data_IF_344062024258
#
_entry.id   IF_344062024258
#
_cell.length_a   1.000
_cell.length_b   1.000
_cell.length_c   1.000
_cell.angle_alpha   90.00
_cell.angle_beta   90.00
_cell.angle_gamma   90.00
#
_symmetry.space_group_name_H-M   'P 1'
#
loop_
_entity.id
_entity.type
_entity.pdbx_description
1 polymer ?
#
# COMPACT_ATOMS: atom_id res chain seq x y z
N UNK A 1 4.24 -22.63 13.01
CA UNK A 1 5.40 -23.04 11.66
C UNK A 1 5.84 -21.53 11.18
N UNK A 2 6.87 -21.38 12.12
CA UNK A 2 7.05 -19.43 11.38
C UNK A 2 7.70 -19.97 10.08
N UNK A 3 7.38 -19.24 8.87
CA UNK A 3 7.86 -19.56 7.77
C UNK A 3 8.73 -17.92 7.91
N UNK A 4 9.92 -18.29 7.98
CA UNK A 4 11.28 -17.81 8.06
C UNK A 4 10.93 -16.30 6.41
N UNK A 5 10.76 -15.49 7.06
CA UNK A 5 10.36 -14.19 5.90
C UNK A 5 11.53 -14.35 4.50
N UNK A 6 12.77 -14.94 4.89
CA UNK A 6 14.03 -15.30 4.09
C UNK A 6 14.05 -15.81 2.93
N UNK A 7 12.89 -17.19 3.29
CA UNK A 7 12.57 -18.05 2.52
C UNK A 7 11.48 -17.23 1.29
N UNK A 8 10.71 -16.91 1.78
CA UNK A 8 9.96 -15.89 0.54
C UNK A 8 10.14 -15.60 0.01
N UNK A 9 11.33 -14.30 0.53
CA UNK A 9 12.10 -13.40 -0.34
C UNK A 9 12.37 -14.09 -1.38
N UNK A 10 13.54 -15.06 -0.83
CA UNK A 10 14.03 -16.14 -2.56
C UNK A 10 13.36 -16.87 -3.07
N UNK A 11 12.26 -17.40 -3.27
CA UNK A 11 11.12 -18.22 -3.66
C UNK A 11 10.58 -16.83 -5.14
N UNK A 12 10.13 -15.40 -4.53
CA UNK A 12 9.83 -14.42 -5.32
C UNK A 12 11.26 -13.91 -6.42
N UNK A 13 12.23 -14.08 -5.90
CA UNK A 13 13.15 -13.20 -6.69
C UNK A 13 14.12 -14.47 -7.38
N UNK A 14 13.69 -15.94 -6.95
CA UNK A 14 14.33 -17.05 -8.23
C UNK A 14 12.89 -17.16 -9.25
N UNK A 15 11.59 -17.29 -8.80
CA UNK A 15 10.74 -17.09 -10.26
C UNK A 15 11.15 -16.09 -11.08
N UNK A 16 11.03 -14.78 -10.51
CA UNK A 16 11.54 -13.63 -11.79
C UNK A 16 12.87 -14.03 -12.56
N UNK A 17 14.00 -14.48 -12.17
CA UNK A 17 15.33 -14.66 -12.41
C UNK A 17 14.58 -16.32 -13.41
N UNK A 18 13.61 -16.68 -13.87
CA UNK A 18 13.85 -17.96 -14.28
C UNK A 18 12.83 -17.72 -15.72
N UNK A 19 11.89 -16.35 -15.75
CA UNK A 19 11.42 -16.27 -17.02
C UNK A 19 12.38 -15.84 -18.17
N UNK A 20 13.61 -15.24 -18.01
CA UNK A 20 14.23 -15.02 -18.82
C UNK A 20 15.19 -15.90 -19.66
N UNK A 21 15.07 -17.35 -19.37
CA UNK A 21 15.63 -18.09 -20.12
C UNK A 21 14.97 -19.10 -20.68
N UNK A 22 13.48 -18.95 -21.27
CA UNK A 22 13.38 -20.02 -22.02
C UNK A 22 12.48 -18.99 -23.15
N UNK A 23 12.64 -18.06 -23.59
CA UNK A 23 12.24 -17.48 -24.75
C UNK A 23 13.33 -17.43 -26.16
N UNK A 24 14.11 -18.00 -26.27
CA UNK A 24 14.79 -18.73 -26.91
C UNK A 24 14.34 -19.20 -27.94
N UNK A 25 13.20 -19.55 -29.09
CA UNK A 25 13.46 -19.93 -30.62
C UNK A 25 12.30 -19.41 -31.03
N UNK A 26 12.56 -18.73 -32.37
CA UNK A 26 11.62 -18.75 -33.54
C UNK A 26 11.37 -17.41 -33.73
N UNK A 27 11.69 -16.15 -34.20
CA UNK A 27 11.31 -14.93 -34.82
C UNK A 27 10.81 -15.19 -35.78
N UNK A 28 9.74 -14.93 -35.73
CA UNK A 28 8.26 -14.94 -35.99
C UNK A 28 8.29 -13.49 -36.01
N UNK A 29 8.30 -12.38 -37.06
CA UNK A 29 8.45 -11.21 -37.11
C UNK A 29 6.50 -11.33 -36.57
N UNK A 30 6.64 -10.79 -35.37
CA UNK A 30 5.15 -10.82 -34.80
C UNK A 30 4.65 -9.29 -34.51
N UNK A 31 3.52 -8.48 -34.86
CA UNK A 31 3.44 -7.41 -35.11
C UNK A 31 3.37 -7.06 -32.62
N UNK A 32 4.45 -6.72 -32.52
CA UNK A 32 4.42 -5.92 -30.76
C UNK A 32 3.63 -4.94 -31.04
N UNK A 33 2.55 -4.85 -30.14
CA UNK A 33 2.15 -3.12 -29.92
C UNK A 33 3.28 -2.30 -29.72
N UNK A 34 3.16 -1.43 -30.84
CA UNK A 34 4.25 0.05 -30.64
C UNK A 34 3.54 0.57 -28.96
N UNK A 35 4.29 0.74 -28.03
CA UNK A 35 3.64 1.48 -26.84
C UNK A 35 4.74 2.87 -26.71
N UNK A 36 6.23 2.82 -27.11
CA UNK A 36 7.05 3.93 -27.18
C UNK A 36 6.17 5.50 -27.52
N UNK A 37 6.49 6.21 -26.51
CA UNK A 37 6.03 7.30 -26.54
C UNK A 37 4.52 7.70 -26.64
N UNK A 38 4.17 6.78 -25.74
CA UNK A 38 2.47 6.76 -25.43
C UNK A 38 2.35 7.09 -23.92
N UNK A 39 1.22 8.00 -23.61
CA UNK A 39 1.14 7.82 -22.01
C UNK A 39 0.24 6.90 -21.81
N UNK A 40 -0.39 6.44 -20.62
CA UNK A 40 -1.57 5.72 -19.70
C UNK A 40 -1.71 6.22 -18.69
N UNK A 41 -3.09 5.92 -18.08
CA UNK A 41 -4.02 6.48 -17.36
C UNK A 41 -4.62 5.84 -16.85
N UNK A 42 -4.49 4.99 -15.47
CA UNK A 42 -5.54 4.65 -14.68
C UNK A 42 -6.39 4.96 -13.80
N UNK A 43 -7.36 4.22 -13.19
CA UNK A 43 -8.47 4.83 -12.50
C UNK A 43 -8.67 3.25 -11.29
N UNK A 44 -8.93 3.24 -10.44
CA UNK A 44 -9.18 1.99 -9.97
C UNK A 44 -9.55 1.94 -8.34
N UNK A 45 -9.48 0.81 -7.75
CA UNK A 45 -10.05 0.61 -6.53
C UNK A 45 -8.94 -0.58 -5.74
N UNK A 46 -8.78 -0.42 -4.28
CA UNK A 46 -8.07 -1.53 -3.93
C UNK A 46 -8.84 -2.30 -2.62
N UNK A 47 -8.04 -3.43 -2.50
CA UNK A 47 -8.43 -4.17 -0.94
C UNK A 47 -6.65 -4.39 -0.46
N UNK A 48 -6.74 -4.49 0.70
CA UNK A 48 -5.07 -4.59 1.58
C UNK A 48 -5.23 -5.37 2.27
N UNK A 49 -4.42 -6.26 2.68
CA UNK A 49 -4.08 -6.93 3.97
C UNK A 49 -2.46 -6.39 4.63
N UNK A 50 -2.57 -6.35 5.45
CA UNK A 50 -1.04 -5.94 6.64
C UNK A 50 -0.86 -7.17 7.61
N UNK A 51 0.29 -7.19 7.62
CA UNK A 51 1.10 -8.39 8.79
C UNK A 51 1.24 -7.10 9.84
N UNK A 52 1.15 -8.09 10.95
CA UNK A 52 1.37 -7.47 12.17
C UNK A 52 2.40 -6.91 12.28
N UNK A 53 2.88 -5.76 13.16
CA UNK A 53 3.58 -4.98 13.49
C UNK A 53 3.86 -4.41 14.97
N UNK A 54 5.13 -4.06 15.42
CA UNK A 54 5.23 -3.24 16.52
C UNK A 54 4.86 -1.66 16.28
N UNK A 55 4.26 -1.05 17.39
CA UNK A 55 4.16 0.43 17.05
C UNK A 55 4.47 0.68 18.73
N UNK A 56 5.82 1.68 18.04
CA UNK A 56 6.42 2.37 19.37
C UNK A 56 6.07 4.10 19.72
N UNK A 57 5.09 4.26 20.28
CA UNK A 57 4.79 5.61 21.05
C UNK A 57 5.96 6.10 21.77
N UNK A 58 5.94 7.46 21.66
CA UNK A 58 6.65 8.41 22.08
C UNK A 58 6.79 9.63 22.09
N UNK A 59 6.27 10.29 23.72
CA UNK A 59 6.47 11.94 24.18
C UNK A 59 6.95 11.78 25.29
N UNK A 60 6.64 13.01 25.28
CA UNK A 60 7.88 13.90 26.58
C UNK A 60 7.23 13.33 27.96
N UNK A 61 6.22 12.03 28.48
CA UNK A 61 5.76 11.68 29.52
C UNK A 61 5.27 10.25 29.02
N UNK A 62 5.86 9.49 28.20
CA UNK A 62 5.54 8.40 27.55
C UNK A 62 7.14 7.62 26.59
N UNK A 63 7.33 6.39 26.69
CA UNK A 63 8.12 5.49 25.60
C UNK A 63 7.57 4.32 25.84
N UNK A 64 6.68 4.02 25.05
CA UNK A 64 6.18 2.70 25.08
C UNK A 64 6.07 1.83 23.74
N UNK A 65 6.53 0.41 23.33
CA UNK A 65 6.05 -0.37 21.98
C UNK A 65 4.94 -1.55 22.72
N UNK A 66 3.93 -1.11 21.90
CA UNK A 66 3.16 -2.62 21.34
C UNK A 66 3.37 -3.67 20.39
N UNK A 67 3.41 -4.76 21.06
CA UNK A 67 4.41 -5.86 20.07
C UNK A 67 2.87 -6.74 19.66
N UNK A 68 3.69 -7.03 18.39
CA UNK A 68 1.79 -8.10 17.26
C UNK A 68 1.14 -7.04 17.16
N UNK A 69 1.27 -6.15 17.01
CA UNK A 69 -0.71 -5.17 16.98
C UNK A 69 -0.72 -5.67 15.51
N UNK A 70 -2.29 -6.23 15.33
CA UNK A 70 -2.78 -6.56 14.35
C UNK A 70 -3.54 -5.12 13.34
N UNK A 71 -4.04 -5.23 12.61
CA UNK A 71 -4.51 -4.25 11.73
C UNK A 71 -5.43 -4.89 10.91
N UNK A 72 -6.54 -4.41 10.08
CA UNK A 72 -6.95 -4.95 9.28
C UNK A 72 -7.73 -3.63 8.00
N UNK A 73 -8.10 -4.05 6.65
CA UNK A 73 -8.45 -3.45 5.66
C UNK A 73 -10.02 -2.49 6.27
N UNK A 74 -10.80 -1.80 6.09
CA UNK A 74 -11.89 -1.27 6.16
C UNK A 74 -12.32 -0.35 4.70
N UNK A 75 -12.61 -1.24 3.83
CA UNK A 75 -13.31 -0.95 2.88
C UNK A 75 -14.81 -0.50 2.64
N UNK A 76 -15.52 0.53 2.24
CA UNK A 76 -16.05 1.40 1.36
C UNK A 76 -17.70 0.76 0.84
N UNK A 77 -16.92 -0.75 0.47
CA UNK A 77 -17.78 -1.45 -0.11
C UNK A 77 -18.10 -0.71 -1.48
N UNK A 78 -19.01 -1.36 -2.72
CA UNK A 78 -18.83 -0.79 -3.88
C UNK A 78 -20.23 0.68 -3.97
N UNK A 79 -19.57 1.32 -4.07
CA UNK A 79 -19.87 3.11 -4.11
C UNK A 79 -19.37 4.08 -5.10
N UNK A 80 -20.63 4.76 -5.74
CA UNK A 80 -20.69 5.71 -6.70
C UNK A 80 -18.68 6.56 -6.05
N UNK A 81 -18.33 6.96 -4.87
CA UNK A 81 -17.65 7.85 -4.56
C UNK A 81 -16.58 6.80 -5.21
N UNK A 82 -16.13 6.16 -5.67
CA UNK A 82 -14.85 5.10 -6.58
C UNK A 82 -14.75 6.32 -8.01
N UNK A 83 -15.80 6.70 -8.55
CA UNK A 83 -15.88 7.50 -9.43
C UNK A 83 -16.05 9.06 -9.29
N UNK A 84 -16.11 9.30 -8.33
CA UNK A 84 -16.14 10.77 -7.74
C UNK A 84 -14.62 11.27 -7.19
N UNK A 85 -14.15 11.83 -8.18
CA UNK A 85 -13.20 12.66 -7.82
C UNK A 85 -12.79 13.82 -7.01
N UNK A 86 -14.17 14.08 -6.19
CA UNK A 86 -13.94 15.03 -5.28
C UNK A 86 -14.22 14.66 -4.00
N UNK A 87 -14.74 12.78 -3.78
CA UNK A 87 -14.53 12.05 -2.81
C UNK A 87 -13.59 11.24 -3.04
N UNK A 88 -12.14 11.21 -3.17
CA UNK A 88 -10.91 10.51 -3.02
C UNK A 88 -10.47 9.68 -2.06
N UNK A 89 -10.94 10.58 -0.98
CA UNK A 89 -10.76 10.06 0.52
C UNK A 89 -11.22 9.35 1.01
N UNK A 90 -12.87 9.27 0.96
CA UNK A 90 -13.56 8.38 1.52
C UNK A 90 -13.54 6.80 0.93
N UNK A 91 -13.19 6.55 -0.54
CA UNK A 91 -13.35 5.04 -1.40
C UNK A 91 -11.67 4.91 -1.33
N UNK A 92 -11.20 3.67 -1.06
CA UNK A 92 -9.87 3.38 -1.10
C UNK A 92 -9.33 3.19 -2.69
N UNK A 93 -8.68 4.20 -3.45
CA UNK A 93 -8.56 4.60 -4.95
C UNK A 93 -7.28 4.26 -5.10
N UNK A 94 -7.16 4.08 -6.51
CA UNK A 94 -5.33 3.98 -6.94
C UNK A 94 -5.86 4.62 -8.21
N UNK A 95 -4.56 5.42 -8.30
CA UNK A 95 -4.19 6.51 -9.58
C UNK A 95 -2.51 6.27 -9.84
N UNK A 96 -2.60 5.80 -11.17
CA UNK A 96 -1.40 6.28 -11.99
C UNK A 96 -1.57 6.68 -13.25
N UNK A 97 -0.43 7.33 -13.67
CA UNK A 97 -0.14 8.02 -14.99
C UNK A 97 1.36 7.66 -15.21
N UNK A 98 1.13 6.89 -16.26
CA UNK A 98 2.54 7.04 -16.98
C UNK A 98 2.90 6.91 -17.99
N UNK A 99 4.22 7.11 -18.46
CA UNK A 99 4.68 7.23 -20.00
C UNK A 99 5.48 6.08 -20.59
N UNK A 100 5.58 5.41 -21.59
CA UNK A 100 5.87 4.27 -22.29
C UNK A 100 7.63 4.25 -22.88
N UNK A 101 8.58 4.30 -22.17
CA UNK A 101 9.96 5.18 -22.22
C UNK A 101 10.75 3.94 -23.78
N UNK A 102 9.87 2.89 -23.64
CA UNK A 102 10.37 1.80 -24.68
C UNK A 102 8.90 1.41 -24.89
N UNK A 103 8.60 0.01 -25.54
CA UNK A 103 7.64 -0.41 -26.42
C UNK A 103 7.07 -1.71 -25.21
N UNK A 104 7.92 -1.84 -23.94
CA UNK A 104 7.92 -2.80 -23.02
C UNK A 104 7.83 -2.22 -21.45
N UNK A 105 8.58 -1.15 -21.54
CA UNK A 105 8.83 -0.03 -19.80
C UNK A 105 8.23 1.21 -19.84
N UNK A 106 8.15 1.24 -18.65
CA UNK A 106 7.23 2.48 -18.43
C UNK A 106 7.71 3.22 -17.40
N UNK A 107 7.79 4.42 -16.59
CA UNK A 107 7.86 5.22 -15.80
C UNK A 107 6.64 5.22 -15.38
N UNK A 108 6.19 5.71 -14.10
CA UNK A 108 4.80 6.23 -13.92
C UNK A 108 4.97 6.59 -12.29
N UNK A 109 4.17 7.56 -12.45
CA UNK A 109 3.59 8.42 -10.90
C UNK A 109 2.30 7.92 -10.53
N UNK A 110 2.13 6.92 -9.03
CA UNK A 110 1.41 6.38 -8.32
C UNK A 110 0.83 7.08 -7.57
N UNK A 111 -0.55 6.85 -6.88
CA UNK A 111 -1.04 7.03 -6.02
C UNK A 111 -2.31 5.40 -5.28
N UNK A 112 -1.76 5.47 -4.34
CA UNK A 112 -2.58 4.36 -3.69
C UNK A 112 -3.17 4.69 -1.93
N UNK A 113 -4.50 4.67 -2.28
CA UNK A 113 -5.09 5.20 -0.68
C UNK A 113 -5.75 3.95 0.23
N UNK A 114 -4.55 3.45 0.63
CA UNK A 114 -5.05 2.12 1.50
C UNK A 114 -5.63 2.38 2.64
N UNK A 115 -6.19 1.48 3.82
CA UNK A 115 -7.01 1.94 4.88
C UNK A 115 -6.78 0.73 5.62
N UNK A 116 -5.89 1.61 6.96
CA UNK A 116 -5.07 0.74 8.04
C UNK A 116 -5.79 1.04 8.95
N UNK A 117 -6.53 0.26 9.51
CA UNK A 117 -7.73 -0.19 11.01
C UNK A 117 -6.96 -0.91 11.84
N UNK A 118 -6.16 -0.21 13.16
CA UNK A 118 -6.32 -1.23 14.09
C UNK A 118 -6.93 -1.88 14.60
N UNK A 119 -7.01 -3.22 15.09
CA UNK A 119 -7.97 -3.50 15.29
C UNK A 119 -8.12 -3.56 16.96
N UNK A 120 -9.33 -3.21 17.60
CA UNK A 120 -9.79 -2.99 18.76
C UNK A 120 -9.85 -3.63 19.95
N UNK A 121 -10.08 -3.81 21.17
CA UNK A 121 -9.88 -4.30 22.18
C UNK A 121 -8.84 -5.85 22.12
N UNK A 122 -7.84 -5.85 20.96
CA UNK A 122 -7.46 -7.03 20.90
C UNK A 122 -6.17 -6.99 22.33
N UNK A 123 -5.55 -7.86 22.70
CA UNK A 123 -4.28 -8.44 23.78
C UNK A 123 -3.25 -8.15 23.30
N UNK A 124 -2.36 -6.79 23.31
CA UNK A 124 -1.07 -7.14 23.00
C UNK A 124 0.01 -7.22 24.37
N UNK A 125 1.50 -7.42 23.84
CA UNK A 125 2.44 -7.28 25.04
C UNK A 125 2.77 -5.74 24.44
N UNK A 126 3.04 -5.01 26.09
CA UNK A 126 3.66 -3.73 26.37
C UNK A 126 4.77 -3.63 27.14
N UNK A 127 6.05 -2.97 26.19
CA UNK A 127 7.45 -2.17 26.84
C UNK A 127 7.01 -1.02 27.37
N UNK A 128 7.77 -0.77 28.10
CA UNK A 128 8.13 0.45 28.61
C UNK A 128 7.74 1.51 29.52
N UNK A 129 6.78 2.73 29.24
CA UNK A 129 6.67 3.88 30.96
C UNK A 129 5.78 4.17 29.83
N UNK A 130 4.71 4.79 31.06
CA UNK A 130 3.87 5.56 30.87
C UNK A 130 3.80 6.85 32.47
N UNK A 131 3.81 7.71 32.47
CA UNK A 131 3.84 8.80 33.37
C UNK A 131 3.47 10.17 33.24
N UNK A 132 2.11 10.22 33.01
CA UNK A 132 1.42 11.54 32.63
C UNK A 132 1.35 11.86 34.20
N UNK A 133 1.33 13.60 34.05
CA UNK A 133 0.39 13.75 35.05
C UNK A 133 -0.57 13.44 36.09
N UNK A 134 -1.11 13.18 37.20
CA UNK A 134 -2.31 12.62 37.74
C UNK A 134 -3.76 13.30 37.43
N UNK A 135 -3.34 14.37 37.06
CA UNK A 135 -4.83 14.77 36.34
C UNK A 135 -5.34 14.40 34.64
N UNK A 136 -4.47 14.20 34.43
CA UNK A 136 -4.74 13.74 33.27
C UNK A 136 -5.52 12.28 33.04
N UNK A 137 -6.74 12.30 32.19
CA UNK A 137 -7.34 11.38 31.49
C UNK A 137 -6.92 10.03 31.44
N UNK A 138 -6.11 10.28 31.24
CA UNK A 138 -4.77 8.44 31.01
C UNK A 138 -3.95 8.39 31.99
N UNK A 139 -4.09 8.99 33.18
CA UNK A 139 -3.11 8.79 34.42
C UNK A 139 -3.30 7.41 34.99
N UNK A 140 -4.01 6.88 34.83
CA UNK A 140 -4.56 5.09 35.52
C UNK A 140 -3.85 4.04 34.29
N UNK A 141 -3.22 4.59 33.57
CA UNK A 141 -2.11 3.67 32.58
C UNK A 141 -0.34 3.98 32.98
N UNK A 142 -0.21 5.15 34.26
CA UNK A 142 0.77 5.03 34.70
C UNK A 142 1.30 3.94 35.00
N UNK A 143 2.89 3.45 34.11
CA UNK A 143 3.69 2.33 35.17
C UNK A 143 4.70 2.21 34.08
N UNK A 144 5.59 1.17 34.50
CA UNK A 144 6.79 0.70 34.12
C UNK A 144 6.30 -1.04 33.67
N UNK A 145 6.17 -0.71 31.95
CA UNK A 145 6.14 -2.55 31.66
C UNK A 145 7.03 -3.39 31.24
N UNK A 146 7.49 -4.17 31.42
CA UNK A 146 8.07 -5.23 31.05
C UNK A 146 7.44 -6.49 30.50
N UNK A 147 7.08 -6.79 28.81
CA UNK A 147 6.33 -7.43 28.17
C UNK A 147 4.98 -7.71 29.25
N UNK A 148 4.38 -6.82 29.83
CA UNK A 148 3.25 -7.19 30.39
C UNK A 148 1.96 -7.41 29.09
N UNK A 149 0.43 -7.62 28.96
CA UNK A 149 -0.34 -7.85 28.77
C UNK A 149 -1.29 -6.94 29.10
N UNK A 150 -1.73 -6.44 27.85
CA UNK A 150 -3.00 -4.77 28.09
C UNK A 150 -3.81 -5.24 26.96
N UNK A 151 -4.57 -4.79 27.10
CA UNK A 151 -5.93 -4.55 26.30
C UNK A 151 -6.29 -3.29 25.75
N UNK A 152 -6.13 -3.43 24.35
CA UNK A 152 -6.04 -1.58 23.26
C UNK A 152 -7.34 -1.48 23.01
N UNK A 153 -7.90 -0.90 24.57
CA UNK A 153 -9.40 -0.18 24.63
C UNK A 153 -9.21 1.17 23.94
N UNK A 154 -10.81 1.34 23.14
CA UNK A 154 -10.60 2.99 23.11
C UNK A 154 -9.95 4.29 24.07
N UNK A 155 -10.17 3.92 25.25
CA UNK A 155 -9.04 4.75 26.13
C UNK A 155 -7.96 4.61 25.85
N UNK A 156 -7.37 3.81 25.59
CA UNK A 156 -6.07 3.46 26.15
C UNK A 156 -5.40 4.12 24.41
N UNK A 157 -6.08 3.34 23.58
CA UNK A 157 -5.35 3.54 21.80
C UNK A 157 -6.66 3.63 21.08
N UNK A 158 -7.06 4.52 20.23
CA UNK A 158 -7.54 4.43 18.65
C UNK A 158 -6.74 4.85 17.77
N UNK A 159 -6.30 3.99 16.24
CA UNK A 159 -5.26 4.18 15.84
C UNK A 159 -5.26 3.82 14.59
N UNK A 160 -5.98 4.55 13.54
CA UNK A 160 -5.76 3.77 12.39
C UNK A 160 -5.73 5.20 11.34
N UNK A 161 -5.88 4.46 10.10
CA UNK A 161 -5.36 5.44 8.60
C UNK A 161 -6.21 5.35 7.58
N UNK A 162 -7.62 5.79 7.97
CA UNK A 162 -8.79 5.08 7.13
C UNK A 162 -9.12 6.35 6.70
N UNK A 163 -8.77 7.42 6.91
CA UNK A 163 -8.96 8.90 6.27
C UNK A 163 -7.68 8.66 4.99
N UNK A 164 -6.88 8.05 5.18
CA UNK A 164 -5.89 7.90 4.05
C UNK A 164 -4.32 7.24 4.71
N UNK A 165 -4.20 6.02 4.25
CA UNK A 165 -2.77 5.42 4.28
C UNK A 165 -2.45 5.51 2.99
N UNK A 166 -2.37 6.59 2.45
CA UNK A 166 -1.38 7.53 1.31
C UNK A 166 -0.26 7.00 1.16
N UNK A 167 0.15 6.26 -0.08
CA UNK A 167 1.18 5.83 -0.87
C UNK A 167 1.14 6.53 -1.96
N UNK A 168 2.51 7.29 -2.23
CA UNK A 168 2.90 8.29 -3.35
C UNK A 168 3.46 7.87 -3.69
N UNK A 169 3.80 7.24 -5.40
CA UNK A 169 5.28 6.27 -5.37
C UNK A 169 5.78 6.44 -7.11
N UNK A 170 6.85 6.40 -7.41
CA UNK A 170 7.37 6.29 -8.79
C UNK A 170 7.52 4.72 -9.13
N UNK A 171 6.97 4.54 -10.27
CA UNK A 171 7.01 2.87 -10.43
C UNK A 171 7.81 2.68 -11.97
N UNK A 172 8.83 1.63 -11.63
CA UNK A 172 9.47 1.46 -13.36
C UNK A 172 8.54 0.23 -13.38
N UNK A 173 8.24 -0.12 -14.51
CA UNK A 173 7.49 -1.51 -14.80
C UNK A 173 7.82 -2.13 -16.29
N UNK A 174 7.31 -3.04 -16.59
CA UNK A 174 7.25 -4.07 -17.48
C UNK A 174 6.02 -4.16 -18.17
N UNK A 175 5.86 -4.48 -19.47
CA UNK A 175 4.81 -4.66 -19.95
C UNK A 175 4.79 -5.59 -21.37
N UNK A 176 4.44 -7.28 -21.18
CA UNK A 176 4.69 -7.82 -22.23
C UNK A 176 3.02 -8.12 -22.60
N UNK A 177 3.38 -8.58 -24.15
CA UNK A 177 1.85 -9.16 -24.84
C UNK A 177 2.46 -10.33 -24.96
N UNK A 178 1.09 -10.69 -24.40
CA UNK A 178 0.64 -12.60 -24.09
C UNK A 178 -0.20 -13.17 -24.98
N UNK A 179 -0.99 -12.18 -25.71
CA UNK A 179 -2.14 -12.28 -26.54
C UNK A 179 -2.24 -13.50 -27.23
N UNK A 180 -0.99 -14.19 -27.58
CA UNK A 180 -0.65 -15.15 -28.62
C UNK A 180 -1.17 -16.48 -27.73
N UNK A 181 -0.83 -16.55 -26.61
CA UNK A 181 -1.21 -17.85 -25.37
C UNK A 181 -2.68 -18.18 -26.11
N UNK A 182 -3.83 -16.96 -25.73
CA UNK A 182 -4.66 -16.87 -26.05
C UNK A 182 -5.21 -16.79 -27.97
N UNK A 183 -4.35 -17.21 -28.79
CA UNK A 183 -4.78 -17.29 -30.05
C UNK A 183 -5.42 -15.74 -30.42
N UNK A 184 -5.52 -15.22 -29.94
CA UNK A 184 -5.69 -13.83 -30.34
C UNK A 184 -4.63 -13.19 -31.23
N UNK A 185 -5.21 -13.11 -32.54
CA UNK A 185 -4.76 -12.48 -33.81
C UNK A 185 -4.53 -10.86 -33.93
N UNK A 186 -5.60 -10.42 -34.04
CA UNK A 186 -6.25 -8.53 -33.80
C UNK A 186 -6.06 -8.02 -32.73
N UNK A 187 -4.53 -7.79 -32.03
CA UNK A 187 -4.25 -7.31 -31.03
C UNK A 187 -4.99 -5.59 -31.09
N UNK A 188 -5.00 -5.09 -32.42
CA UNK A 188 -5.88 -3.59 -32.17
C UNK A 188 -7.36 -3.99 -31.73
N UNK A 189 -7.80 -4.96 -31.99
CA UNK A 189 -9.48 -5.02 -31.35
C UNK A 189 -9.18 -5.54 -29.78
N UNK A 190 -8.73 -6.75 -29.61
CA UNK A 190 -7.99 -6.92 -28.02
C UNK A 190 -6.29 -7.73 -27.88
N UNK A 191 -6.35 -7.04 -26.69
CA UNK A 191 -4.88 -7.43 -26.89
C UNK A 191 -4.49 -7.63 -25.03
N UNK A 192 -3.79 -8.99 -24.80
CA UNK A 192 -3.93 -9.51 -22.96
C UNK A 192 -2.22 -8.94 -23.09
N UNK A 193 -2.29 -8.42 -21.93
CA UNK A 193 -0.58 -8.02 -21.67
C UNK A 193 -0.48 -8.89 -19.96
N UNK A 194 0.42 -9.15 -19.49
CA UNK A 194 1.23 -9.27 -17.80
C UNK A 194 1.92 -8.08 -17.81
N UNK A 195 2.16 -7.27 -16.66
CA UNK A 195 2.38 -6.31 -16.28
C UNK A 195 3.30 -6.63 -15.28
N UNK A 196 4.14 -5.87 -14.61
CA UNK A 196 5.19 -5.90 -13.44
C UNK A 196 5.82 -4.63 -13.06
N UNK A 197 6.35 -4.43 -12.16
CA UNK A 197 6.39 -3.44 -11.54
C UNK A 197 7.42 -3.24 -10.21
N UNK A 198 8.44 -2.26 -9.97
CA UNK A 198 8.59 -2.13 -8.71
C UNK A 198 8.74 -0.18 -8.77
N UNK A 199 8.20 -0.02 -7.55
CA UNK A 199 7.84 1.31 -6.95
C UNK A 199 8.78 1.37 -5.79
N UNK A 200 8.82 2.67 -5.66
CA UNK A 200 9.41 3.44 -4.45
C UNK A 200 8.65 4.83 -4.00
N UNK A 201 8.66 5.21 -3.12
CA UNK A 201 7.49 6.71 -2.43
C UNK A 201 7.56 6.70 -1.30
N UNK A 202 7.03 7.83 -0.90
CA UNK A 202 6.70 8.75 0.47
C UNK A 202 5.12 8.23 0.84
N UNK A 203 4.75 7.81 1.96
CA UNK A 203 3.59 8.13 3.29
C UNK A 203 3.14 9.41 3.23
N UNK A 204 1.76 9.12 3.21
CA UNK A 204 1.21 10.48 4.03
C UNK A 204 -0.14 10.49 4.01
N UNK A 205 0.31 9.97 5.64
CA UNK A 205 -1.68 9.46 5.90
C UNK A 205 -2.01 10.38 6.60
N UNK A 206 -3.29 10.13 7.01
CA UNK A 206 -3.66 11.27 7.82
C UNK A 206 -4.35 10.12 8.86
N UNK A 207 -3.95 10.11 9.59
CA UNK A 207 -3.57 9.50 10.82
C UNK A 207 -4.87 10.09 11.89
N UNK A 208 -5.64 9.05 11.93
CA UNK A 208 -6.80 9.29 13.37
C UNK A 208 -6.10 8.60 14.61
N UNK A 209 -5.50 9.41 15.36
CA UNK A 209 -5.31 8.92 16.73
C UNK A 209 -6.41 9.59 18.08
N UNK A 210 -6.35 8.50 18.65
CA UNK A 210 -6.71 9.16 20.70
C UNK A 210 -5.50 8.16 21.22
N UNK A 211 -4.84 8.50 22.05
CA UNK A 211 -3.77 7.93 22.52
C UNK A 211 -4.00 8.61 23.98
N UNK A 212 -3.82 7.45 25.18
CA UNK A 212 -4.35 7.76 26.74
C UNK A 212 -5.34 8.77 26.58
N UNK A 213 -6.09 8.91 26.39
CA UNK A 213 -7.86 9.71 26.42
C UNK A 213 -6.69 11.03 25.90
N UNK A 214 -6.12 11.09 25.31
CA UNK A 214 -5.60 12.77 24.86
C UNK A 214 -6.76 13.55 23.83
N UNK A 215 -6.58 13.88 23.51
CA UNK A 215 -7.55 14.81 22.34
C UNK A 215 -6.93 14.16 21.15
N UNK A 216 -8.07 14.22 20.15
CA UNK A 216 -7.86 13.59 18.98
C UNK A 216 -7.01 13.80 18.00
N UNK A 217 -5.92 13.28 17.46
CA UNK A 217 -5.17 14.06 16.26
C UNK A 217 -6.22 13.46 15.09
N UNK A 218 -5.87 14.33 13.62
CA UNK A 218 -7.20 13.87 12.83
C UNK A 218 -6.43 14.84 11.86
N UNK A 219 -4.54 14.73 11.27
CA UNK A 219 -4.56 15.57 10.35
C UNK A 219 -3.18 14.67 9.43
N UNK A 220 -2.81 15.61 8.21
CA UNK A 220 -1.83 14.69 7.58
C UNK A 220 -0.51 15.65 7.39
N UNK A 221 0.53 14.20 7.64
CA UNK A 221 1.96 14.58 8.10
C UNK A 221 2.66 13.40 6.81
N UNK A 222 3.75 13.60 6.56
CA UNK A 222 4.57 12.91 5.99
C UNK A 222 5.62 11.85 6.76
N UNK A 223 4.87 10.76 7.39
CA UNK A 223 5.27 10.33 8.18
C UNK A 223 6.86 8.98 7.69
N UNK A 224 7.04 8.96 6.47
CA UNK A 224 7.85 7.68 6.07
C UNK A 224 7.77 7.90 4.30
N UNK A 225 8.37 6.35 4.57
CA UNK A 225 8.17 5.76 3.26
C UNK A 225 8.01 4.31 2.89
N UNK A 226 7.80 3.65 1.43
CA UNK A 226 7.32 2.62 1.45
C UNK A 226 8.01 2.18 -0.03
N UNK A 227 8.60 0.88 -0.44
CA UNK A 227 8.84 0.10 -1.33
C UNK A 227 8.01 -0.54 -1.54
N UNK A 228 7.43 -0.89 -3.16
CA UNK A 228 6.36 -1.96 -3.75
C UNK A 228 6.97 -2.98 -5.05
N UNK A 229 5.96 -4.00 -5.13
CA UNK A 229 6.41 -5.11 -6.14
C UNK A 229 5.18 -5.16 -6.62
N UNK A 230 4.71 -5.32 -7.97
CA UNK A 230 3.35 -5.25 -8.62
C UNK A 230 3.42 -6.31 -9.66
N UNK A 231 2.67 -7.53 -10.09
CA UNK A 231 1.95 -8.36 -10.94
C UNK A 231 0.90 -8.22 -11.15
N UNK A 232 0.04 -8.11 -12.19
CA UNK A 232 -0.47 -7.78 -12.72
C UNK A 232 -1.10 -8.68 -14.49
N UNK A 233 -2.41 -8.54 -14.98
CA UNK A 233 -3.12 -8.68 -16.18
C UNK A 233 -3.88 -7.37 -16.89
N UNK A 234 -3.20 -7.59 -17.62
CA UNK A 234 -3.79 -5.95 -18.60
C UNK A 234 -4.61 -6.57 -19.96
N UNK A 235 -6.25 -6.03 -19.56
CA UNK A 235 -6.75 -6.44 -21.11
C UNK A 235 -6.78 -5.37 -21.86
N UNK A 236 -6.44 -4.77 -22.99
CA UNK A 236 -6.80 -3.94 -23.79
C UNK A 236 -7.36 -3.94 -25.07
N UNK A 237 -8.39 -2.71 -25.02
CA UNK A 237 -9.57 -2.78 -26.01
C UNK A 237 -9.00 -1.89 -27.11
N UNK A 238 -9.63 -2.02 -28.02
CA UNK A 238 -9.41 -0.85 -29.29
C UNK A 238 -8.51 -0.15 -29.50
N UNK A 239 -7.30 -0.66 -28.99
CA UNK A 239 -6.00 0.25 -28.79
C UNK A 239 -5.69 1.15 -27.74
N UNK A 240 -7.00 1.22 -27.31
CA UNK A 240 -7.02 2.59 -26.28
C UNK A 240 -7.49 2.70 -24.85
N UNK A 241 -8.42 1.58 -24.64
CA UNK A 241 -9.30 1.30 -23.20
C UNK A 241 -8.60 0.00 -22.57
N UNK A 242 -8.04 -0.04 -21.26
CA UNK A 242 -7.90 -1.07 -20.94
C UNK A 242 -8.31 -1.14 -19.27
N UNK A 243 -8.79 -2.77 -19.48
CA UNK A 243 -9.16 -3.25 -17.59
C UNK A 243 -7.68 -3.86 -16.95
N UNK A 244 -7.37 -3.39 -15.87
CA UNK A 244 -6.70 -4.35 -15.28
C UNK A 244 -6.45 -4.64 -13.69
N UNK A 245 -6.29 -5.73 -13.75
CA UNK A 245 -6.04 -6.33 -12.07
C UNK A 245 -4.68 -6.90 -11.41
N UNK A 246 -4.00 -6.19 -10.67
CA UNK A 246 -2.82 -6.12 -10.08
C UNK A 246 -2.67 -6.70 -8.98
N UNK A 247 -1.65 -7.73 -8.69
CA UNK A 247 -1.33 -7.88 -7.19
C UNK A 247 0.01 -7.10 -6.61
N UNK A 248 -0.04 -6.33 -5.49
CA UNK A 248 0.66 -5.33 -5.24
C UNK A 248 1.38 -5.81 -3.61
N UNK A 249 2.94 -6.12 -3.35
CA UNK A 249 3.00 -6.22 -2.47
C UNK A 249 4.34 -5.37 -1.70
N UNK A 250 4.19 -4.94 -0.80
CA UNK A 250 5.33 -3.80 0.10
C UNK A 250 5.48 -3.85 1.30
N UNK A 251 6.71 -2.86 1.39
CA UNK A 251 6.61 -2.64 2.97
C UNK A 251 7.27 -1.31 2.95
N UNK A 252 6.62 -1.09 4.34
CA UNK A 252 6.17 0.49 4.69
C UNK A 252 6.57 0.67 5.74
N UNK A 253 7.63 1.87 5.87
CA UNK A 253 8.07 1.87 7.34
C UNK A 253 7.49 3.46 7.84
N UNK A 254 7.46 3.43 8.74
CA UNK A 254 6.82 5.72 9.34
C UNK A 254 7.44 5.92 10.61
N UNK A 255 8.59 6.54 10.00
CA UNK A 255 9.12 6.68 11.68
C UNK A 255 8.94 8.03 12.80
N UNK A 256 7.71 8.36 12.02
CA UNK A 256 7.11 9.84 12.13
C UNK A 256 5.66 10.18 12.22
N UNK A 257 5.03 8.91 12.86
CA UNK A 257 3.41 9.20 12.59
C UNK A 257 3.04 10.27 13.90
N UNK A 258 2.08 11.28 13.37
CA UNK A 258 1.84 12.46 14.44
C UNK A 258 0.66 11.66 15.56
N UNK A 259 0.50 11.18 16.41
CA UNK A 259 -0.44 11.13 17.33
C UNK A 259 -0.93 12.20 18.22
N UNK A 260 -0.62 13.57 18.58
CA UNK A 260 -1.29 14.47 18.88
C UNK A 260 -0.87 15.60 18.20
N UNK A 261 -1.14 16.66 18.64
CA UNK A 261 -0.96 18.11 18.16
C UNK A 261 0.08 18.43 18.82
N UNK A 262 0.89 17.53 19.66
CA UNK A 262 2.12 18.42 20.30
C UNK A 262 3.28 17.55 19.73
N UNK A 263 4.58 18.11 19.05
CA UNK A 263 5.16 17.77 17.78
C UNK A 263 6.69 16.66 18.28
N UNK A 264 5.98 16.55 19.75
CA UNK A 264 6.98 15.56 20.66
C UNK A 264 6.30 14.31 19.89
N UNK A 265 5.06 14.32 20.34
CA UNK A 265 4.22 13.01 20.45
C UNK A 265 3.80 12.39 19.15
N UNK A 266 4.60 11.54 19.05
CA UNK A 266 4.76 10.31 18.06
C UNK A 266 4.79 8.74 17.67
N UNK A 267 4.19 8.18 16.78
CA UNK A 267 4.31 6.73 16.69
C UNK A 267 5.30 6.41 15.36
N UNK A 268 6.25 5.44 15.75
CA UNK A 268 6.86 4.73 14.90
C UNK A 268 6.46 3.16 14.22
N UNK A 269 6.10 2.70 13.43
CA UNK A 269 5.78 1.33 12.54
C UNK A 269 6.47 1.29 11.59
N UNK A 270 6.59 -0.12 11.38
CA UNK A 270 6.61 -0.70 9.92
C UNK A 270 6.01 -1.97 9.91
N UNK A 271 5.09 -2.10 8.69
CA UNK A 271 4.92 -3.85 8.01
C UNK A 271 5.10 -4.03 6.26
N UNK A 272 4.67 -5.28 6.20
CA UNK A 272 4.59 -5.55 5.14
C UNK A 272 2.95 -5.57 4.95
N UNK A 273 2.30 -5.29 3.65
CA UNK A 273 1.28 -5.10 3.34
C UNK A 273 1.44 -5.58 1.55
N UNK A 274 0.04 -6.49 1.07
CA UNK A 274 -0.21 -6.96 0.27
C UNK A 274 -1.79 -6.12 -0.23
N UNK A 275 -1.96 -5.75 -1.89
CA UNK A 275 -2.98 -5.29 -2.03
C UNK A 275 -3.40 -5.63 -3.76
N UNK A 276 -4.71 -6.59 -3.60
CA UNK A 276 -5.23 -6.57 -4.96
C UNK A 276 -5.49 -5.12 -5.47
N UNK A 277 -5.50 -4.55 -6.58
CA UNK A 277 -5.70 -3.33 -7.30
C UNK A 277 -6.68 -3.82 -8.76
N UNK A 278 -8.00 -3.61 -9.03
CA UNK A 278 -8.82 -3.33 -9.90
C UNK A 278 -8.62 -2.18 -10.72
N UNK A 279 -8.33 -1.21 -11.97
CA UNK A 279 -8.46 -0.17 -12.10
C UNK A 279 -8.75 -0.54 -13.83
N UNK A 280 -9.61 0.81 -14.29
CA UNK A 280 -9.82 1.34 -15.78
C UNK A 280 -8.83 1.93 -16.21
N UNK A 281 -8.41 1.90 -17.78
CA UNK A 281 -7.78 3.11 -18.21
C UNK A 281 -7.13 3.49 -19.56
N UNK A 282 -6.23 4.09 -19.81
CA UNK A 282 -6.14 4.42 -21.30
C UNK A 282 -4.88 4.61 -21.61
N UNK A 283 -4.33 4.07 -22.97
CA UNK A 283 -3.19 4.16 -23.30
C UNK A 283 -3.41 5.16 -24.69
N UNK A 284 -2.45 6.42 -24.76
CA UNK A 284 -2.86 7.48 -25.51
C UNK A 284 -1.45 7.77 -26.14
N UNK A 285 -1.42 8.65 -27.33
CA UNK A 285 -0.20 8.94 -28.10
C UNK A 285 0.17 10.23 -28.03
N UNK A 286 0.58 10.90 -27.50
CA UNK A 286 0.96 12.37 -26.97
C UNK A 286 1.26 13.02 -28.74
#
# INVERSE_FOLDING_TARGET
MKLNSTKILSVVFFCVLNWGAYAQNEVTTRYNAHNKGKVFLSWGGNRAAYTKSDITFKGDDYNFTLQNVKAHDRPKGWHIDYVNPKRVTISQTNFKIGYFISDKYYLAFGFDHMKYDMTQDQYVNINGYINLSEDEAGAGYNGVYNNESIQLTKDFLEYEHTDGLNYVYLEFGRFDDISSLFRITNIDKIQVNITEGIGIGGLYPKTNTTLLSKDRYDEFHVAGFGVSLSAGVNVKFFKYFFVQGDLKGGYINMPDVRTTMNSSDKASQDFMFIESVFSLGGIFKI
#
